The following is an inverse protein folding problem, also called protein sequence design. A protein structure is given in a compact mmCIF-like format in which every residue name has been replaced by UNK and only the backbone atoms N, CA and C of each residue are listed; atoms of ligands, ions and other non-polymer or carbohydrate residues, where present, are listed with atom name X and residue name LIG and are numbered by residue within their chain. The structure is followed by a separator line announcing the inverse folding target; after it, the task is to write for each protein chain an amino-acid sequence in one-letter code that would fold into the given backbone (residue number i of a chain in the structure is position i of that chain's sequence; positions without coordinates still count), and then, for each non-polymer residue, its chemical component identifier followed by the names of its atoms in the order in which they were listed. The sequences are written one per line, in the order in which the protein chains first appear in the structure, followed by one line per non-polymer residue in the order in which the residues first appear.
data_IF_542545463204
#
_entry.id   IF_542545463204
#
_cell.length_a   1.000
_cell.length_b   1.000
_cell.length_c   1.000
_cell.angle_alpha   90.00
_cell.angle_beta   90.00
_cell.angle_gamma   90.00
#
_symmetry.space_group_name_H-M   'P 1'
#
loop_
_entity.id
_entity.type
_entity.pdbx_description
1 polymer ?
#
# COMPACT_ATOMS: atom_id res chain seq x y z
N UNK A 1 -4.60 18.43 23.67
CA UNK A 1 -4.09 19.26 22.79
C UNK A 1 -3.35 18.82 21.36
N UNK A 2 -3.18 18.07 20.49
CA UNK A 2 -2.17 18.04 19.51
C UNK A 2 -2.46 19.08 18.67
N UNK A 3 -1.45 19.89 18.31
CA UNK A 3 -1.16 20.24 17.37
C UNK A 3 -0.41 20.02 16.30
N UNK A 4 -1.74 19.65 15.48
CA UNK A 4 -1.45 19.18 14.20
C UNK A 4 -0.24 19.72 13.17
N UNK A 5 1.01 19.47 13.28
CA UNK A 5 2.13 19.91 12.61
C UNK A 5 1.45 20.22 11.14
N UNK A 6 1.42 21.43 10.73
CA UNK A 6 1.19 21.82 9.12
C UNK A 6 2.22 21.05 8.55
N UNK A 7 2.20 20.81 7.37
CA UNK A 7 3.04 20.26 6.42
C UNK A 7 4.14 21.19 5.84
N UNK A 8 5.43 20.46 5.98
CA UNK A 8 6.42 21.44 5.90
C UNK A 8 6.65 22.06 4.32
N UNK A 9 5.43 22.06 3.63
CA UNK A 9 5.51 22.66 2.22
C UNK A 9 4.37 23.53 2.63
N UNK A 10 4.64 24.62 1.50
CA UNK A 10 3.81 25.67 1.42
C UNK A 10 2.01 25.32 0.38
N UNK A 11 1.59 25.86 0.65
CA UNK A 11 -0.14 25.62 -0.43
C UNK A 11 0.29 25.20 -1.56
N UNK A 12 -0.33 23.93 -1.92
CA UNK A 12 0.11 23.34 -2.87
C UNK A 12 -0.86 23.52 -4.37
N UNK A 13 -0.04 24.77 -4.96
CA UNK A 13 -0.79 25.24 -5.71
C UNK A 13 -0.11 24.39 -7.45
N UNK A 14 -1.63 23.30 -7.32
CA UNK A 14 -1.33 22.48 -8.90
C UNK A 14 -1.30 23.05 -10.11
N UNK A 15 -1.03 22.85 -11.05
CA UNK A 15 -1.18 23.28 -12.58
C UNK A 15 -2.13 21.91 -12.60
N UNK A 16 -2.97 22.13 -13.71
CA UNK A 16 -3.78 21.16 -14.28
C UNK A 16 -3.09 20.19 -15.40
N UNK A 17 -1.68 20.02 -15.98
CA UNK A 17 -0.37 19.50 -15.59
C UNK A 17 -0.23 18.20 -14.53
N UNK A 18 -0.02 19.10 -13.56
CA UNK A 18 0.53 18.09 -12.69
C UNK A 18 -0.72 17.20 -11.94
N UNK A 19 -1.87 18.24 -11.79
CA UNK A 19 -2.89 17.55 -11.75
C UNK A 19 -3.21 15.75 -12.29
N UNK A 20 -3.15 16.35 -13.56
CA UNK A 20 -3.31 15.16 -14.54
C UNK A 20 -1.90 13.92 -14.82
N UNK A 21 -1.20 14.69 -14.28
CA UNK A 21 0.02 13.81 -14.09
C UNK A 21 -0.08 12.76 -13.56
N UNK A 22 -0.38 13.18 -11.78
CA UNK A 22 -0.77 12.29 -10.38
C UNK A 22 -1.89 11.05 -10.82
N UNK A 23 -2.82 11.58 -11.47
CA UNK A 23 -3.99 10.81 -11.91
C UNK A 23 -3.41 9.85 -12.64
N UNK A 24 -2.61 10.17 -13.75
CA UNK A 24 -1.73 9.50 -14.70
C UNK A 24 -1.54 8.27 -13.82
N UNK A 25 0.25 8.89 -13.16
CA UNK A 25 -0.27 7.58 -12.04
C UNK A 25 -0.28 6.56 -11.21
N UNK A 26 -1.39 7.35 -10.71
CA UNK A 26 -1.74 6.49 -9.99
C UNK A 26 -2.86 5.24 -10.85
N UNK A 27 -3.30 5.39 -12.15
CA UNK A 27 -3.93 4.90 -13.24
C UNK A 27 -3.52 4.04 -13.64
N UNK A 28 -2.13 4.18 -14.38
CA UNK A 28 -0.98 3.66 -14.52
C UNK A 28 -0.45 2.43 -13.51
N UNK A 29 -0.53 2.76 -12.67
CA UNK A 29 0.08 1.40 -11.38
C UNK A 29 -1.10 0.66 -10.89
N UNK A 30 -2.75 1.30 -10.62
CA UNK A 30 -3.32 0.18 -10.93
C UNK A 30 -3.61 -0.96 -11.94
N UNK A 31 -3.53 -0.08 -13.08
CA UNK A 31 -3.62 -1.28 -14.26
C UNK A 31 -2.38 -2.04 -14.31
N UNK A 32 -1.21 -1.88 -13.99
CA UNK A 32 0.01 -2.97 -13.97
C UNK A 32 -0.38 -3.61 -12.66
N UNK A 33 -0.67 -3.49 -11.94
CA UNK A 33 -1.32 -4.23 -10.66
C UNK A 33 -2.54 -5.07 -10.81
N UNK A 34 -3.13 -4.69 -11.35
CA UNK A 34 -4.45 -5.99 -11.59
C UNK A 34 -3.79 -6.75 -13.13
N UNK A 35 -3.10 -6.60 -14.32
CA UNK A 35 -2.38 -7.29 -14.40
C UNK A 35 -1.52 -8.32 -13.86
N UNK A 36 -0.46 -7.91 -12.95
CA UNK A 36 0.26 -8.96 -12.14
C UNK A 36 -0.96 -9.27 -11.35
N UNK A 37 -1.97 -9.19 -11.28
CA UNK A 37 -2.61 -10.17 -10.47
C UNK A 37 -3.40 -11.24 -11.02
N UNK A 38 -3.92 -11.08 -12.07
CA UNK A 38 -4.28 -11.65 -12.79
C UNK A 38 -3.31 -12.71 -13.92
N UNK A 39 -2.53 -12.20 -14.02
CA UNK A 39 -0.91 -13.23 -14.96
C UNK A 39 -0.95 -14.20 -13.25
N UNK A 40 -0.52 -13.98 -12.20
CA UNK A 40 -0.91 -14.63 -11.26
C UNK A 40 -2.28 -15.53 -10.91
N UNK A 41 -3.31 -14.83 -10.63
CA UNK A 41 -4.21 -16.05 -10.52
C UNK A 41 -4.64 -17.12 -11.77
N UNK A 42 -4.09 -15.99 -12.83
CA UNK A 42 -4.33 -17.46 -14.24
C UNK A 42 -3.62 -18.55 -14.05
N UNK A 43 -1.61 -18.09 -13.15
CA UNK A 43 -1.16 -19.28 -13.42
C UNK A 43 -1.71 -20.40 -12.45
N UNK A 44 -1.72 -22.01 -13.70
CA UNK A 44 -1.95 -23.01 -13.13
C UNK A 44 -1.13 -23.78 -12.77
N UNK A 45 -1.45 -24.47 -11.40
CA UNK A 45 -0.75 -25.06 -11.09
C UNK A 45 -0.12 -26.47 -11.50
N UNK A 46 0.82 -27.23 -11.75
CA UNK A 46 1.37 -27.93 -13.54
C UNK A 46 1.03 -29.40 -12.65
N UNK A 47 0.64 -29.19 -11.37
CA UNK A 47 -0.06 -30.66 -10.65
C UNK A 47 -1.57 -30.95 -10.64
N UNK A 48 -1.92 -30.15 -10.86
CA UNK A 48 -3.71 -29.92 -10.40
C UNK A 48 -4.28 -29.46 -11.26
N UNK A 49 -3.72 -28.91 -12.07
CA UNK A 49 -4.80 -27.97 -13.56
C UNK A 49 -5.18 -26.63 -12.57
N UNK A 50 -5.45 -26.72 -11.04
CA UNK A 50 -6.12 -25.87 -11.09
C UNK A 50 -5.77 -24.12 -10.13
N UNK A 51 -6.10 -23.14 -10.85
CA UNK A 51 -5.48 -21.93 -10.53
C UNK A 51 -4.61 -21.93 -8.94
N UNK A 52 -3.76 -21.55 -9.14
CA UNK A 52 -2.92 -21.38 -8.28
C UNK A 52 -3.10 -20.16 -7.09
N UNK A 53 -4.18 -21.06 -5.94
CA UNK A 53 -4.13 -20.25 -4.79
C UNK A 53 -2.62 -19.46 -4.39
N UNK A 54 -2.52 -18.03 -4.35
CA UNK A 54 -1.69 -17.39 -3.98
C UNK A 54 -0.09 -17.97 -3.03
N UNK A 55 -0.42 -18.89 -1.90
CA UNK A 55 0.02 -19.77 -1.38
C UNK A 55 1.26 -20.65 -2.02
N UNK A 56 0.75 -21.21 -3.27
CA UNK A 56 1.63 -21.70 -3.84
C UNK A 56 2.39 -20.76 -5.32
N UNK A 57 2.87 -20.07 -4.69
CA UNK A 57 3.53 -18.94 -5.89
C UNK A 57 4.98 -19.95 -6.35
N UNK A 58 5.38 -19.38 -7.46
CA UNK A 58 6.49 -20.33 -8.31
C UNK A 58 7.97 -20.15 -7.36
N UNK A 59 8.52 -20.62 -6.11
CA UNK A 59 9.92 -20.54 -5.86
C UNK A 59 10.82 -20.27 -6.57
N UNK A 60 11.10 -20.62 -7.50
CA UNK A 60 12.15 -20.38 -8.44
C UNK A 60 12.36 -18.71 -8.74
N UNK A 61 10.87 -17.71 -8.79
CA UNK A 61 10.83 -16.46 -8.51
C UNK A 61 10.55 -15.99 -7.30
N UNK A 62 9.88 -16.96 -6.78
CA UNK A 62 9.64 -16.10 -5.35
C UNK A 62 10.36 -16.85 -3.83
N UNK A 63 11.10 -15.99 -3.27
CA UNK A 63 11.31 -16.29 -2.16
C UNK A 63 10.57 -16.21 -0.63
N UNK A 64 9.85 -17.34 -0.26
CA UNK A 64 9.07 -16.81 0.52
C UNK A 64 9.85 -16.55 1.85
N UNK A 65 9.29 -15.16 2.83
CA UNK A 65 9.84 -14.18 4.04
C UNK A 65 9.19 -14.79 5.35
N UNK A 66 8.02 -15.03 5.18
CA UNK A 66 7.27 -14.94 6.54
C UNK A 66 6.04 -16.05 5.86
N UNK A 67 5.30 -16.67 6.47
CA UNK A 67 3.61 -17.24 6.40
C UNK A 67 3.07 -17.13 7.99
N UNK A 68 2.14 -16.48 7.91
CA UNK A 68 0.83 -17.26 9.51
C UNK A 68 -0.45 -16.73 9.31
N UNK A 69 -1.20 -18.17 9.38
CA UNK A 69 -2.24 -18.19 9.41
C UNK A 69 -3.17 -18.13 7.35
N UNK A 70 -3.62 -16.95 7.49
CA UNK A 70 -4.35 -16.68 6.16
C UNK A 70 -3.10 -15.49 5.61
N UNK A 71 -1.94 -15.35 5.91
CA UNK A 71 -0.99 -14.20 5.35
C UNK A 71 0.11 -14.81 4.89
N UNK A 72 0.88 -14.33 3.86
CA UNK A 72 2.23 -14.81 3.09
C UNK A 72 2.99 -13.62 2.58
N UNK A 73 4.01 -13.40 2.95
CA UNK A 73 4.75 -12.93 2.45
C UNK A 73 6.29 -12.91 1.51
N UNK A 74 6.51 -12.43 0.82
CA UNK A 74 7.23 -12.68 -0.37
C UNK A 74 8.36 -11.88 -0.45
N UNK A 75 9.62 -11.90 -0.85
CA UNK A 75 10.45 -11.41 -1.68
C UNK A 75 10.79 -12.03 -3.30
N UNK A 76 10.79 -11.15 -4.21
CA UNK A 76 11.22 -11.37 -5.60
C UNK A 76 12.71 -11.86 -5.58
N UNK A 77 13.10 -13.24 -5.87
CA UNK A 77 14.40 -13.55 -6.23
C UNK A 77 14.91 -12.61 -7.26
N UNK A 78 15.68 -11.17 -7.33
CA UNK A 78 16.33 -10.76 -8.69
C UNK A 78 17.29 -12.43 -8.81
N UNK A 79 16.54 -12.75 -10.22
CA UNK A 79 17.61 -13.80 -11.22
C UNK A 79 18.36 -12.90 -11.69
N UNK A 80 19.72 -13.48 -11.88
CA UNK A 80 21.36 -12.66 -12.25
C UNK A 80 20.71 -12.31 -13.76
N UNK A 81 19.90 -11.57 -14.01
CA UNK A 81 20.30 -10.69 -15.65
C UNK A 81 20.24 -9.06 -15.36
N UNK A 82 21.18 -8.80 -14.78
CA UNK A 82 20.99 -7.43 -15.58
C UNK A 82 21.73 -7.50 -16.99
N UNK A 83 20.93 -6.76 -17.43
CA UNK A 83 21.06 -5.92 -19.00
C UNK A 83 22.45 -5.07 -18.90
N UNK A 84 23.63 -5.66 -19.99
CA UNK A 84 24.45 -3.96 -19.46
C UNK A 84 23.84 -2.84 -20.18
N UNK A 85 23.30 -2.10 -18.94
CA UNK A 85 23.13 -0.90 -19.16
C UNK A 85 21.67 0.20 -18.21
N UNK A 86 20.62 -1.64 -17.50
CA UNK A 86 20.27 -1.08 -16.52
C UNK A 86 20.81 -0.14 -15.10
N UNK A 87 20.57 0.96 -14.47
CA UNK A 87 21.43 1.74 -13.03
C UNK A 87 21.06 0.71 -12.72
N UNK A 88 22.23 -0.07 -11.69
CA UNK A 88 21.56 -0.92 -10.08
C UNK A 88 20.38 -0.17 -8.77
N UNK A 89 19.47 0.29 -9.63
CA UNK A 89 18.49 0.43 -8.34
C UNK A 89 18.05 -1.09 -7.61
N UNK A 90 18.50 -1.03 -6.89
CA UNK A 90 19.31 -2.57 -6.01
C UNK A 90 17.72 -2.66 -5.40
N UNK A 91 16.54 -1.98 -5.77
CA UNK A 91 15.40 -1.95 -4.91
C UNK A 91 14.88 -3.83 -4.46
N UNK A 92 13.68 -3.72 -3.48
CA UNK A 92 13.46 -5.20 -3.17
C UNK A 92 11.56 -5.29 -3.58
N UNK A 93 11.35 -5.87 -4.53
CA UNK A 93 9.88 -5.75 -5.01
C UNK A 93 9.34 -7.40 -3.53
N UNK A 94 8.21 -6.70 -3.19
CA UNK A 94 7.63 -7.86 -1.81
C UNK A 94 6.28 -7.87 -2.67
N UNK A 95 5.59 -8.79 -1.96
CA UNK A 95 4.21 -9.73 -2.59
C UNK A 95 3.73 -10.24 -1.35
N UNK A 96 2.90 -9.70 -0.86
CA UNK A 96 2.40 -10.02 0.51
C UNK A 96 0.82 -10.44 0.00
N UNK A 97 0.31 -11.95 0.08
CA UNK A 97 -0.42 -12.15 -0.60
C UNK A 97 -1.63 -13.58 0.93
N UNK A 98 -3.34 -13.78 0.46
CA UNK A 98 -3.62 -14.27 1.46
C UNK A 98 -4.92 -14.26 1.28
N UNK A 99 -5.84 -14.42 2.69
CA UNK A 99 -7.76 -14.44 2.15
C UNK A 99 -7.69 -13.47 3.85
N UNK A 100 -8.96 -13.01 3.62
CA UNK A 100 -9.77 -12.35 4.90
C UNK A 100 -10.87 -12.62 5.08
N UNK A 101 -11.36 -13.48 6.02
CA UNK A 101 -12.37 -13.68 6.48
C UNK A 101 -13.46 -12.43 6.87
N UNK A 102 -13.82 -11.71 5.58
CA UNK A 102 -15.15 -10.67 6.19
C UNK A 102 -15.11 -10.26 4.83
N UNK A 103 -16.33 -9.00 4.42
CA UNK A 103 -16.81 -9.16 3.15
C UNK A 103 -15.92 -7.58 2.83
N UNK A 104 -16.12 -7.62 1.20
CA UNK A 104 -15.10 -6.63 0.63
C UNK A 104 -15.27 -5.19 1.10
N UNK A 105 -16.94 -4.92 1.70
CA UNK A 105 -17.16 -3.28 2.14
C UNK A 105 -16.70 -3.91 3.36
N UNK A 106 -16.38 -4.42 4.61
CA UNK A 106 -15.60 -4.21 5.94
C UNK A 106 -14.18 -4.15 5.59
N UNK A 107 -13.77 -4.77 4.22
CA UNK A 107 -12.27 -4.63 4.55
C UNK A 107 -11.78 -2.81 3.76
N UNK A 108 -12.57 -2.55 2.52
CA UNK A 108 -12.83 -1.23 2.23
C UNK A 108 -12.79 -0.20 3.08
N UNK A 109 -14.03 -0.15 4.00
CA UNK A 109 -14.26 1.08 5.48
C UNK A 109 -13.18 0.81 6.94
N UNK A 110 -12.80 -0.61 6.85
CA UNK A 110 -11.58 -0.47 7.19
C UNK A 110 -10.34 0.34 6.92
N UNK A 111 -10.05 0.35 5.42
CA UNK A 111 -8.70 0.41 4.96
C UNK A 111 -8.97 2.04 4.58
N UNK A 112 -10.04 2.48 4.07
CA UNK A 112 -10.11 3.93 3.49
C UNK A 112 -9.72 4.81 3.88
N UNK A 113 -8.79 5.83 3.94
CA UNK A 113 -8.50 7.15 4.08
C UNK A 113 -8.61 8.23 3.66
N UNK A 114 -9.76 9.04 3.79
CA UNK A 114 -10.29 9.88 3.24
C UNK A 114 -9.28 11.68 3.78
N UNK A 115 -8.83 11.45 4.64
CA UNK A 115 -8.43 12.07 5.55
C UNK A 115 -6.43 11.98 5.76
N UNK A 116 -6.00 12.27 6.19
CA UNK A 116 -5.00 11.96 6.97
C UNK A 116 -5.17 11.86 8.44
N UNK A 117 -5.82 12.57 8.95
CA UNK A 117 -7.07 11.55 10.55
C UNK A 117 -6.82 10.13 10.66
N UNK A 118 -7.60 10.02 8.93
CA UNK A 118 -7.96 8.84 8.84
C UNK A 118 -6.97 7.51 8.58
N UNK A 119 -5.82 8.29 8.16
CA UNK A 119 -4.52 7.48 7.38
C UNK A 119 -3.45 7.55 8.86
N UNK A 120 -3.70 8.26 9.76
CA UNK A 120 -2.75 8.49 11.08
C UNK A 120 -3.64 7.47 11.93
N UNK A 121 -4.85 7.23 11.96
CA UNK A 121 -5.93 6.25 13.03
C UNK A 121 -5.65 4.67 12.55
N UNK A 122 -5.62 4.55 11.24
CA UNK A 122 -5.15 3.18 10.59
C UNK A 122 -3.61 2.44 10.69
N UNK A 123 -3.02 3.86 11.03
CA UNK A 123 -1.38 3.73 10.89
C UNK A 123 -1.02 3.03 12.31
N UNK A 124 -2.01 4.07 13.24
CA UNK A 124 -1.73 3.37 14.91
C UNK A 124 -1.83 2.02 14.94
N UNK A 125 -3.44 1.97 14.79
CA UNK A 125 -4.20 0.47 15.05
C UNK A 125 -3.24 -0.62 14.39
N UNK A 126 -3.61 -0.44 12.62
CA UNK A 126 -3.22 -1.89 12.21
C UNK A 126 -1.67 -2.04 12.39
N UNK A 127 -0.55 -0.46 11.76
CA UNK A 127 0.51 -0.78 11.78
C UNK A 127 1.40 -0.84 13.07
N UNK A 128 0.49 -0.26 14.05
CA UNK A 128 1.03 -0.10 15.54
C UNK A 128 1.91 0.73 15.40
N UNK A 129 2.41 1.96 14.65
CA UNK A 129 3.08 2.77 14.21
C UNK A 129 2.67 4.03 14.09
N UNK A 130 2.33 5.46 15.05
CA UNK A 130 2.13 6.33 14.56
C UNK A 130 2.79 7.25 13.18
N UNK A 131 2.19 7.66 12.79
CA UNK A 131 2.63 8.43 11.49
C UNK A 131 2.14 9.97 11.99
N UNK A 132 3.54 10.99 11.31
CA UNK A 132 2.98 12.17 11.07
C UNK A 132 2.62 12.32 9.63
N UNK A 133 2.32 13.49 8.97
CA UNK A 133 2.13 14.02 7.76
C UNK A 133 0.76 14.94 7.54
N UNK A 134 0.19 15.15 6.18
CA UNK A 134 -0.54 15.47 5.81
C UNK A 134 -0.93 15.12 4.80
N UNK A 135 -2.38 15.72 4.32
CA UNK A 135 -2.84 15.54 2.97
C UNK A 135 -2.45 17.11 2.15
N UNK A 136 -2.05 17.00 1.34
CA UNK A 136 -1.13 18.17 0.21
C UNK A 136 -2.28 18.47 -0.56
N UNK A 137 -2.99 17.75 -1.18
CA UNK A 137 -4.19 17.65 -2.36
C UNK A 137 -5.62 17.17 -2.24
N UNK A 138 -6.61 17.36 -2.01
CA UNK A 138 -7.67 16.46 -3.08
C UNK A 138 -7.84 16.21 -4.34
N UNK A 139 -7.79 15.05 -5.30
CA UNK A 139 -8.33 15.11 -6.54
C UNK A 139 -9.34 15.15 -7.07
N UNK A 140 -9.70 13.70 -6.11
CA UNK A 140 -11.29 13.16 -5.82
C UNK A 140 -11.34 12.97 -4.78
N UNK A 141 -12.30 12.89 -3.91
CA UNK A 141 -13.07 12.41 -2.78
C UNK A 141 -14.23 11.48 -2.75
N UNK A 142 -15.00 10.55 -1.44
CA UNK A 142 -15.92 9.66 -1.87
C UNK A 142 -17.06 10.64 -2.17
N UNK A 143 -17.94 9.87 -2.26
CA UNK A 143 -19.54 10.33 -2.29
C UNK A 143 -20.32 9.11 -2.07
N UNK A 144 -21.84 9.57 -1.93
CA UNK A 144 -23.03 8.46 -1.74
C UNK A 144 -22.87 7.32 -1.98
N UNK A 145 -22.53 7.04 -3.87
CA UNK A 145 -22.42 6.12 -4.48
C UNK A 145 -21.60 5.18 -4.92
N UNK A 146 -20.22 6.09 -4.31
CA UNK A 146 -19.05 6.06 -4.21
C UNK A 146 -18.16 6.06 -3.25
N UNK A 147 -18.52 5.14 -2.01
CA UNK A 147 -17.88 5.96 -0.58
C UNK A 147 -16.58 5.40 -0.51
N UNK A 148 -16.05 4.64 -0.92
CA UNK A 148 -14.52 4.20 -0.88
C UNK A 148 -13.28 4.94 -2.16
N UNK A 149 -13.95 5.18 -2.91
CA UNK A 149 -13.55 6.48 -3.89
C UNK A 149 -12.88 7.80 -3.28
N UNK A 150 -11.21 7.33 -3.62
CA UNK A 150 -10.45 8.63 -3.14
C UNK A 150 -9.33 8.82 -3.93
N UNK A 151 -8.87 10.06 -4.20
CA UNK A 151 -7.54 10.42 -4.86
C UNK A 151 -7.29 11.38 -4.34
N UNK A 152 -5.67 11.46 -3.77
CA UNK A 152 -4.70 12.92 -3.17
C UNK A 152 -3.51 12.62 -3.27
N UNK A 153 -2.67 13.51 -2.91
CA UNK A 153 -1.21 13.62 -2.83
C UNK A 153 -1.25 13.73 -1.08
N UNK A 154 -0.67 13.09 -0.52
CA UNK A 154 -0.42 12.75 1.14
C UNK A 154 1.01 12.78 1.09
N UNK A 155 1.66 13.76 2.34
CA UNK A 155 3.04 13.83 2.31
C UNK A 155 2.56 12.91 3.92
N UNK A 156 4.17 12.01 4.49
CA UNK A 156 3.84 10.91 5.60
C UNK A 156 5.43 11.29 5.98
N UNK A 157 6.01 11.16 7.62
CA UNK A 157 6.88 10.90 7.74
C UNK A 157 7.11 9.48 8.51
N UNK A 158 7.55 8.71 7.99
CA UNK A 158 7.83 6.91 7.95
C UNK A 158 8.87 7.67 9.51
N UNK A 159 8.54 7.17 10.67
CA UNK A 159 9.87 6.92 11.90
C UNK A 159 9.48 6.26 12.28
N UNK A 160 11.20 5.29 12.45
CA UNK A 160 11.54 3.81 12.76
C UNK A 160 11.20 4.19 14.54
N UNK A 161 10.63 2.84 15.11
CA UNK A 161 10.81 2.53 16.57
C UNK A 161 12.09 2.24 16.70
N UNK A 162 12.73 2.14 18.04
CA UNK A 162 14.06 1.14 18.24
C UNK A 162 13.60 -0.26 18.13
N UNK A 163 14.33 -1.15 17.76
CA UNK A 163 15.86 -0.60 17.09
C UNK A 163 15.86 -0.27 15.91
N UNK A 164 15.04 -0.60 14.94
CA UNK A 164 14.68 -0.33 13.51
C UNK A 164 15.46 1.26 13.28
N UNK A 165 15.59 2.16 14.12
CA UNK A 165 15.89 3.48 14.00
C UNK A 165 17.47 3.57 14.30
N UNK A 166 18.33 2.59 14.96
CA UNK A 166 19.64 2.69 15.02
C UNK A 166 19.99 2.28 13.62
N UNK A 167 19.24 1.16 12.61
CA UNK A 167 19.50 1.14 10.85
C UNK A 167 19.11 2.09 9.74
N UNK A 168 17.85 2.25 10.16
CA UNK A 168 17.09 3.24 9.21
C UNK A 168 17.49 4.87 9.59
N UNK A 169 17.74 5.61 8.62
CA UNK A 169 17.33 6.70 8.87
C UNK A 169 15.91 7.12 8.81
N UNK A 170 15.31 8.59 9.23
CA UNK A 170 13.89 9.10 9.04
C UNK A 170 13.85 9.12 7.67
N UNK A 171 12.76 9.24 6.87
CA UNK A 171 12.24 9.19 5.65
C UNK A 171 11.11 10.02 6.10
N UNK A 172 10.44 11.50 4.85
CA UNK A 172 9.49 11.33 4.29
C UNK A 172 9.25 10.84 3.01
N UNK A 173 8.16 10.83 2.77
CA UNK A 173 7.59 10.55 1.73
C UNK A 173 6.64 11.68 0.95
N UNK A 174 6.77 11.69 -0.23
CA UNK A 174 5.33 12.49 -1.31
C UNK A 174 4.81 11.70 -2.06
N UNK A 175 3.23 11.41 -1.92
CA UNK A 175 2.76 10.43 -2.98
C UNK A 175 1.60 10.42 -3.24
N UNK A 176 0.99 10.11 -4.54
CA UNK A 176 0.17 9.98 -4.76
C UNK A 176 -0.64 9.03 -4.54
N UNK A 177 -2.12 8.94 -3.45
CA UNK A 177 -2.55 7.43 -3.66
C UNK A 177 -4.26 8.09 -3.85
N UNK A 178 -4.72 6.33 -4.21
CA UNK A 178 -5.95 6.17 -4.89
C UNK A 178 -6.38 5.12 -4.21
N UNK A 179 -7.64 4.91 -3.94
CA UNK A 179 -8.73 4.06 -3.67
C UNK A 179 -9.69 3.85 -4.32
N UNK A 180 -10.23 2.97 -3.97
CA UNK A 180 -12.15 2.32 -4.83
C UNK A 180 -12.31 1.73 -4.97
N UNK A 181 -13.15 1.09 -5.38
CA UNK A 181 -14.09 -0.87 -5.70
C UNK A 181 -14.07 -0.30 -7.64
N UNK A 182 -14.18 -1.65 -7.90
CA UNK A 182 -14.32 -1.98 -9.18
C UNK A 182 -14.83 -2.93 -9.63
N UNK A 183 -15.81 -2.68 -10.70
CA UNK A 183 -16.75 -4.56 -11.13
C UNK A 183 -16.33 -4.65 -12.33
N UNK A 184 -15.94 -5.57 -12.46
CA UNK A 184 -15.01 -5.99 -13.77
C UNK A 184 -16.39 -6.41 -14.75
N UNK A 185 -15.97 -6.56 -15.97
CA UNK A 185 -17.40 -7.12 -16.88
C UNK A 185 -17.77 -8.07 -17.16
N UNK A 186 -17.26 -9.26 -16.39
CA UNK A 186 -17.68 -10.70 -15.15
C UNK A 186 -18.34 -10.70 -13.95
N UNK A 187 -18.81 -9.33 -13.57
CA UNK A 187 -19.25 -9.34 -11.97
C UNK A 187 -18.57 -9.27 -11.06
N UNK A 188 -16.69 -9.61 -11.26
CA UNK A 188 -16.29 -9.77 -10.01
C UNK A 188 -16.09 -8.15 -9.44
N UNK A 189 -16.46 -8.15 -8.01
CA UNK A 189 -15.76 -6.86 -7.55
C UNK A 189 -14.72 -6.91 -6.78
N UNK A 190 -14.07 -6.06 -6.92
CA UNK A 190 -12.42 -5.72 -6.72
C UNK A 190 -12.38 -4.19 -5.82
N UNK A 191 -11.59 -4.48 -4.52
CA UNK A 191 -11.26 -2.91 -4.14
C UNK A 191 -9.96 -3.07 -4.42
N UNK A 192 -9.54 -1.69 -4.23
CA UNK A 192 -8.19 -1.51 -4.44
C UNK A 192 -7.74 -0.41 -3.81
N UNK A 193 -6.20 -0.21 -3.51
CA UNK A 193 -5.29 0.84 -2.94
C UNK A 193 -3.99 0.89 -3.61
N UNK A 194 -3.83 2.12 -4.50
CA UNK A 194 -2.59 2.10 -5.40
C UNK A 194 -2.26 3.57 -4.54
N UNK A 195 -0.29 3.33 -4.13
CA UNK A 195 0.21 4.49 -3.76
C UNK A 195 1.30 4.51 -4.52
N UNK A 196 1.87 5.56 -4.98
CA UNK A 196 3.63 6.19 -5.70
C UNK A 196 3.56 7.18 -5.67
N UNK A 197 5.29 7.46 -4.95
CA UNK A 197 6.06 8.40 -4.65
C UNK A 197 5.80 9.65 -5.86
N UNK A 198 5.56 11.06 -5.86
CA UNK A 198 5.26 11.59 -7.15
C UNK A 198 6.80 12.78 -6.36
N UNK A 199 7.39 13.11 -7.89
CA UNK A 199 8.30 14.43 -7.25
C UNK A 199 7.59 15.71 -8.22
N UNK A 200 7.34 16.79 -6.88
CA UNK A 200 6.50 17.83 -6.94
C UNK A 200 7.25 18.91 -6.88
N UNK A 201 7.60 19.42 -7.79
CA UNK A 201 8.86 21.31 -7.55
C UNK A 201 8.12 21.98 -6.29
N UNK A 202 6.89 22.14 -5.77
CA UNK A 202 6.43 22.85 -4.74
C UNK A 202 7.01 21.97 -3.08
N UNK A 203 7.21 20.98 -3.43
CA UNK A 203 7.23 19.60 -2.53
C UNK A 203 8.83 19.43 -2.40
N UNK A 204 9.90 20.20 -2.03
CA UNK A 204 11.38 20.20 -2.06
C UNK A 204 12.20 19.31 -0.84
N UNK A 205 12.93 18.08 -1.05
CA UNK A 205 13.50 16.91 -0.30
C UNK A 205 14.07 18.58 1.00
N UNK A 206 13.36 17.61 2.23
CA UNK A 206 13.47 18.09 3.61
C UNK A 206 14.70 18.28 3.80
N UNK A 207 15.70 19.25 4.55
CA UNK A 207 17.13 19.22 5.46
C UNK A 207 17.25 18.10 6.44
N UNK A 208 18.59 17.49 6.03
CA UNK A 208 19.59 16.38 6.54
C UNK A 208 18.83 16.35 8.14
N UNK A 209 18.47 15.96 9.19
CA UNK A 209 18.94 14.31 8.90
C UNK A 209 17.89 13.37 8.07
N UNK A 210 16.40 14.04 7.65
CA UNK A 210 15.29 13.61 6.63
C UNK A 210 15.79 13.09 5.42
N UNK A 211 15.73 11.82 5.17
CA UNK A 211 15.39 11.12 3.75
C UNK A 211 14.13 10.72 2.48
N UNK A 212 14.28 11.70 1.69
CA UNK A 212 13.17 11.64 0.88
C UNK A 212 13.16 9.89 0.21
N UNK A 213 11.94 9.37 1.08
CA UNK A 213 11.85 8.09 0.59
C UNK A 213 10.80 8.01 -0.89
N UNK A 214 11.33 6.73 -1.75
CA UNK A 214 10.56 6.34 -2.51
C UNK A 214 9.90 5.38 -2.24
N UNK A 215 8.60 5.07 -2.38
CA UNK A 215 7.53 4.14 -2.35
C UNK A 215 6.56 3.48 -3.68
N UNK A 216 6.30 2.47 -4.10
CA UNK A 216 5.15 2.55 -4.77
C UNK A 216 4.74 0.93 -4.52
N UNK A 217 3.23 0.78 -4.80
CA UNK A 217 2.52 0.59 -3.57
C UNK A 217 1.31 0.06 -4.82
N UNK A 218 0.87 -1.58 -4.91
CA UNK A 218 -0.30 -1.46 -5.08
C UNK A 218 -1.11 -2.74 -4.89
N UNK A 219 -2.51 -2.63 -4.05
CA UNK A 219 -2.86 -3.90 -3.69
C UNK A 219 -4.49 -3.94 -4.24
N UNK A 220 -4.98 -5.26 -4.61
CA UNK A 220 -6.17 -5.99 -4.90
C UNK A 220 -6.65 -6.77 -3.78
N UNK A 221 -8.17 -6.11 -3.52
CA UNK A 221 -8.67 -7.00 -2.15
C UNK A 221 -10.03 -7.45 -3.46
N UNK A 222 -10.10 -9.04 -3.55
CA UNK A 222 -11.23 -9.91 -4.50
C UNK A 222 -11.88 -10.10 -3.69
N UNK A 223 -13.34 -10.08 -3.36
CA UNK A 223 -15.08 -10.99 -3.35
C UNK A 223 -14.70 -12.10 -4.07
N UNK A 224 -14.64 -13.05 -2.85
CA UNK A 224 -14.53 -14.19 -3.49
C UNK A 224 -16.17 -15.14 -3.36
N UNK A 225 -16.38 -15.97 -3.74
CA UNK A 225 -17.75 -16.48 -4.11
C UNK A 225 -18.16 -17.12 -2.78
N UNK A 226 -17.72 -17.10 -1.85
CA UNK A 226 -17.55 -17.64 -0.03
C UNK A 226 -17.72 -16.17 0.58
N UNK A 227 -17.90 -15.55 0.01
CA UNK A 227 -18.23 -14.54 0.63
C UNK A 227 -16.61 -13.49 1.66
N UNK A 228 -15.67 -14.30 0.95
CA UNK A 228 -14.62 -13.86 2.19
C UNK A 228 -13.35 -12.90 0.74
N UNK A 229 -12.40 -12.72 1.23
CA UNK A 229 -11.87 -11.37 0.31
C UNK A 229 -10.36 -12.42 -0.05
N UNK A 230 -9.95 -12.59 -1.36
CA UNK A 230 -8.95 -12.51 -1.77
C UNK A 230 -7.83 -11.45 -1.38
N UNK A 231 -6.65 -11.42 -1.25
CA UNK A 231 -5.61 -10.39 -1.11
C UNK A 231 -4.51 -10.75 -1.74
N UNK A 232 -4.14 -9.11 -2.58
CA UNK A 232 -2.53 -8.94 -3.52
C UNK A 232 -2.27 -8.32 -3.03
N UNK A 233 -1.19 -7.98 -2.52
CA UNK A 233 0.17 -6.74 -2.12
C UNK A 233 1.21 -7.04 -3.00
N UNK A 234 1.19 -5.77 -3.37
CA UNK A 234 2.95 -5.79 -4.45
C UNK A 234 3.43 -4.67 -3.98
N UNK A 235 4.88 -3.97 -3.54
CA UNK A 235 5.01 -3.38 -2.88
C UNK A 235 6.73 -3.21 -2.98
N UNK A 236 7.04 -2.06 -3.75
CA UNK A 236 8.51 -2.13 -4.41
C UNK A 236 8.66 -1.02 -3.82
N UNK A 237 10.18 -1.30 -2.76
CA UNK A 237 11.00 -0.39 -1.88
C UNK A 237 12.42 0.17 -2.89
N UNK A 238 13.01 1.20 -3.34
CA UNK A 238 14.12 1.90 -2.93
C UNK A 238 14.91 1.83 -2.39
N UNK A 239 16.39 0.58 -2.63
CA UNK A 239 17.42 0.54 -1.86
C UNK A 239 18.42 2.05 -1.70
N UNK A 240 18.12 2.55 -0.73
CA UNK A 240 19.08 3.02 0.02
C UNK A 240 19.82 2.88 1.10
N UNK A 241 19.87 1.50 1.36
CA UNK A 241 20.28 0.66 2.14
C UNK A 241 19.95 -0.79 2.08
N UNK A 242 21.06 -1.69 1.27
CA UNK A 242 21.28 -3.15 1.19
C UNK A 242 20.88 -4.09 2.19
N UNK A 243 19.71 -3.71 3.03
CA UNK A 243 19.62 -4.94 3.97
C UNK A 243 17.96 -4.90 4.28
N UNK A 244 17.76 -5.92 3.76
CA UNK A 244 16.72 -7.16 3.85
C UNK A 244 17.08 -8.10 5.03
N UNK A 245 17.33 -7.42 6.23
CA UNK A 245 17.82 -7.91 7.38
C UNK A 245 16.50 -8.20 8.32
N UNK A 246 16.72 -9.59 8.81
CA UNK A 246 15.40 -9.86 9.76
C UNK A 246 14.79 -9.27 10.55
N UNK A 247 15.35 -7.92 10.78
CA UNK A 247 14.67 -6.77 11.55
C UNK A 247 13.73 -6.33 10.60
N UNK A 248 14.23 -5.96 9.37
CA UNK A 248 13.50 -4.63 8.05
C UNK A 248 12.48 -6.21 7.87
N UNK A 249 12.58 -7.11 7.90
CA UNK A 249 11.55 -8.20 7.21
C UNK A 249 10.15 -8.27 8.36
N UNK A 250 10.95 -8.30 9.13
CA UNK A 250 9.98 -8.35 10.81
C UNK A 250 9.08 -7.12 10.90
N UNK A 251 9.79 -5.43 10.44
CA UNK A 251 8.88 -4.64 10.63
C UNK A 251 8.08 -4.29 8.97
N UNK A 252 8.70 -5.14 8.26
CA UNK A 252 7.72 -4.80 6.95
C UNK A 252 6.33 -5.86 6.90
N UNK A 253 6.69 -7.61 7.73
CA UNK A 253 5.63 -8.25 8.02
C UNK A 253 4.54 -7.50 8.99
N UNK A 254 4.70 -7.70 10.04
CA UNK A 254 4.07 -6.26 10.76
C UNK A 254 3.35 -5.25 9.87
N UNK A 255 3.64 -4.51 9.61
CA UNK A 255 3.08 -3.65 8.54
C UNK A 255 2.36 -4.19 7.60
N UNK A 256 2.59 -4.85 6.80
CA UNK A 256 1.79 -5.59 5.83
C UNK A 256 0.28 -6.60 6.72
N UNK A 257 0.71 -6.92 8.08
CA UNK A 257 -0.16 -8.12 8.99
C UNK A 257 -1.02 -7.20 9.20
N UNK A 258 -1.03 -5.74 9.07
CA UNK A 258 -2.07 -4.55 9.28
C UNK A 258 -2.85 -4.69 8.63
N UNK A 259 -2.70 -5.02 7.40
CA UNK A 259 -3.73 -5.12 6.17
C UNK A 259 -5.03 -6.29 6.38
N UNK A 260 -4.55 -6.80 7.04
CA UNK A 260 -5.44 -8.45 7.38
C UNK A 260 -6.20 -8.70 8.07
N UNK A 261 -5.88 -6.77 8.86
CA UNK A 261 -6.86 -6.84 10.61
C UNK A 261 -7.98 -5.61 10.25
N UNK A 262 -8.14 -5.41 8.73
CA UNK A 262 -8.81 -3.62 8.28
C UNK A 262 -10.26 -4.44 9.03
N UNK A 263 -10.49 -5.78 8.95
CA UNK A 263 -12.15 -5.94 9.59
C UNK A 263 -12.34 -5.29 10.64
N UNK A 264 -11.06 -5.57 11.75
CA UNK A 264 -11.13 -4.59 13.41
C UNK A 264 -11.25 -3.62 13.51
N UNK A 265 -10.54 -2.62 12.39
CA UNK A 265 -10.76 -1.12 12.02
C UNK A 265 -11.86 -0.53 11.97
N UNK A 266 -12.81 -1.29 10.79
CA UNK A 266 -14.56 -1.20 10.83
C UNK A 266 -14.94 -1.11 11.59
N UNK A 267 -14.55 -2.65 12.58
CA UNK A 267 -15.92 -2.79 13.43
C UNK A 267 -15.46 -1.27 14.86
N UNK A 268 -14.25 -0.91 14.87
CA UNK A 268 -13.72 0.36 15.94
C UNK A 268 -14.56 1.71 15.25
N UNK A 269 -14.20 1.83 13.90
CA UNK A 269 -14.83 3.10 13.27
C UNK A 269 -16.34 3.30 13.35
N UNK A 270 -16.77 1.83 13.27
CA UNK A 270 -18.42 1.76 13.48
C UNK A 270 -19.13 2.21 15.17
N UNK A 271 -18.12 1.35 16.20
CA UNK A 271 -18.28 1.41 17.40
C UNK A 271 -18.31 2.91 18.10
N UNK A 272 -17.14 3.69 17.55
CA UNK A 272 -16.84 5.20 17.35
C UNK A 272 -18.22 6.06 17.18
N UNK A 273 -18.72 5.26 15.75
CA UNK A 273 -19.70 6.31 15.36
C UNK A 273 -20.94 6.58 16.26
N UNK A 274 -21.54 4.93 16.82
CA UNK A 274 -22.06 4.70 17.42
C UNK A 274 -22.30 5.30 18.86
N UNK A 275 -21.10 5.47 19.48
CA UNK A 275 -21.13 6.25 20.46
C UNK A 275 -21.06 7.79 20.57
N UNK A 276 -21.09 8.74 19.10
CA UNK A 276 -20.73 9.82 19.03
C UNK A 276 -22.21 10.57 18.33
N UNK A 277 -23.26 9.61 18.28
CA UNK A 277 -24.62 9.37 17.79
C UNK A 277 -25.24 8.80 18.74
#
# INVERSE_FOLDING_TARGET
MASGRQAPFGPLGLTDEQRQHCKDLAFQLLDRTLRSYDEQDASKDLHTGSARHHRNLDRAHWKQLRTRANASLYCERKLHSSLPGDHPDNGCVLLAVGTIQSSLDEVMFGLETPDFLALQVRSAVLGKQPVDGATLAQLSGPTETDPFHFMGIMWMVGKQSWPLSAVVRPRDFVYVSATGVVIRANGERLGYEVIQSVDLPQCSPLPAPMVRGKLMHGAIYRQLENGSVDVYIKMHMGSHGRILNRLVVAAMWESTLGFWRAPQLSEMKKLQWCMEN
#
